data_IF_664212416018
#
_entry.id   IF_664212416018
#
_cell.length_a   1.000
_cell.length_b   1.000
_cell.length_c   1.000
_cell.angle_alpha   90.00
_cell.angle_beta   90.00
_cell.angle_gamma   90.00
#
_symmetry.space_group_name_H-M   'P 1'
#
loop_
_entity.id
_entity.type
_entity.pdbx_description
1 polymer ?
#
# COMPACT_ATOMS: atom_id res chain seq x y z
N UNK A 1 11.54 -19.80 -10.48
CA UNK A 1 10.04 -18.98 -10.27
C UNK A 1 11.08 -17.80 -10.65
N UNK A 2 10.25 -16.91 -12.01
CA UNK A 2 10.50 -15.25 -12.38
C UNK A 2 9.74 -14.50 -12.06
N UNK A 3 10.14 -13.22 -10.96
CA UNK A 3 9.18 -12.15 -10.59
C UNK A 3 9.53 -11.00 -11.05
N UNK A 4 8.70 -10.46 -11.74
CA UNK A 4 8.90 -8.71 -11.91
C UNK A 4 7.96 -7.99 -10.76
N UNK A 5 8.79 -6.64 -10.51
CA UNK A 5 8.14 -6.44 -9.18
C UNK A 5 8.87 -5.01 -9.78
N UNK A 6 7.01 -4.19 -10.72
CA UNK A 6 7.08 -2.60 -10.41
C UNK A 6 7.32 -1.26 -9.17
N UNK A 7 7.63 -0.63 -9.72
CA UNK A 7 7.33 0.40 -8.97
C UNK A 7 8.67 0.23 -7.82
N UNK A 8 9.73 -0.55 -8.12
CA UNK A 8 10.67 -1.29 -7.03
C UNK A 8 11.14 -0.45 -6.38
N UNK A 9 11.39 1.33 -6.28
CA UNK A 9 12.22 2.22 -6.12
C UNK A 9 11.37 2.30 -4.59
N UNK A 10 10.01 1.71 -4.82
CA UNK A 10 9.00 2.67 -3.64
C UNK A 10 9.08 2.37 -2.18
N UNK A 11 8.15 2.39 -1.55
CA UNK A 11 8.56 1.30 0.03
C UNK A 11 8.08 0.18 0.02
N UNK A 12 7.42 0.27 -1.04
CA UNK A 12 6.82 -1.20 -0.60
C UNK A 12 7.43 -2.30 -1.55
N UNK A 13 8.01 -2.02 -2.90
CA UNK A 13 8.87 -2.91 -3.65
C UNK A 13 10.42 -3.28 -3.12
N UNK A 14 10.76 -2.04 -2.76
CA UNK A 14 12.11 -2.16 -1.74
C UNK A 14 11.93 -2.94 -0.52
N UNK A 15 10.92 -2.96 0.09
CA UNK A 15 10.68 -3.89 0.95
C UNK A 15 10.58 -5.26 0.29
N UNK A 16 9.35 -5.66 -0.59
CA UNK A 16 9.28 -7.07 -1.47
C UNK A 16 10.70 -7.55 -1.68
N UNK A 17 11.75 -6.39 -2.53
CA UNK A 17 13.00 -7.12 -2.96
C UNK A 17 14.21 -7.50 -1.55
N UNK A 18 13.96 -6.78 -0.78
CA UNK A 18 14.85 -7.02 0.56
C UNK A 18 14.73 -8.42 0.88
N UNK A 19 13.29 -9.01 1.34
CA UNK A 19 12.79 -9.91 1.57
C UNK A 19 13.21 -11.34 0.97
N UNK A 20 12.67 -11.35 -0.77
CA UNK A 20 13.34 -12.00 -1.31
C UNK A 20 14.36 -12.31 -1.64
N UNK A 21 15.42 -11.01 -1.10
CA UNK A 21 17.06 -11.30 -1.26
C UNK A 21 17.56 -12.09 0.07
N UNK A 22 16.47 -11.66 1.45
CA UNK A 22 16.64 -12.11 2.33
C UNK A 22 16.36 -14.20 2.88
N UNK A 23 15.23 -14.33 1.98
CA UNK A 23 14.62 -15.47 2.45
C UNK A 23 13.12 -15.31 3.70
N UNK A 24 13.45 -13.95 4.34
CA UNK A 24 12.71 -13.87 4.96
C UNK A 24 12.33 -12.25 5.81
N UNK A 25 11.46 -11.94 6.75
CA UNK A 25 10.69 -10.99 7.26
C UNK A 25 11.11 -10.65 8.56
N UNK A 26 10.63 -9.55 9.27
CA UNK A 26 10.54 -9.72 10.80
C UNK A 26 9.07 -10.97 11.22
N UNK A 27 8.08 -11.20 10.59
CA UNK A 27 7.38 -11.90 10.53
C UNK A 27 7.89 -13.03 10.57
N UNK A 28 9.14 -13.69 9.75
CA UNK A 28 9.16 -15.41 9.56
C UNK A 28 9.77 -15.61 8.17
N UNK A 29 9.63 -16.52 7.61
CA UNK A 29 10.49 -17.14 6.92
C UNK A 29 9.38 -16.83 5.10
N UNK A 30 10.04 -16.80 4.05
CA UNK A 30 8.91 -16.35 2.73
C UNK A 30 8.31 -18.09 2.56
N UNK A 31 7.99 -17.77 1.66
CA UNK A 31 7.36 -19.22 0.44
C UNK A 31 8.71 -19.85 0.25
N UNK A 32 9.28 -21.49 0.42
CA UNK A 32 10.00 -22.20 0.21
C UNK A 32 10.46 -21.79 -1.29
N UNK A 33 9.24 -21.96 -2.43
CA UNK A 33 9.05 -21.64 -4.05
C UNK A 33 9.83 -20.07 -4.32
N UNK A 34 10.18 -19.40 -3.02
CA UNK A 34 10.37 -18.15 -3.65
C UNK A 34 12.25 -17.54 -3.17
N UNK A 35 12.28 -18.96 -2.56
CA UNK A 35 13.63 -18.25 -2.24
C UNK A 35 14.57 -18.68 -3.20
N UNK A 36 14.63 -19.38 -4.33
CA UNK A 36 15.46 -19.27 -5.38
C UNK A 36 15.12 -18.60 -6.75
N UNK A 37 14.17 -17.29 -6.17
CA UNK A 37 13.60 -16.95 -7.57
C UNK A 37 14.20 -16.01 -8.33
N UNK A 38 14.10 -15.78 -9.42
CA UNK A 38 14.92 -15.09 -10.10
C UNK A 38 14.15 -13.32 -10.12
N UNK A 39 14.62 -12.78 -9.33
CA UNK A 39 13.96 -11.34 -9.39
C UNK A 39 14.58 -10.18 -10.31
N UNK A 40 13.63 -9.21 -10.96
CA UNK A 40 13.49 -8.52 -12.15
C UNK A 40 12.85 -7.20 -11.51
N UNK A 41 13.65 -6.38 -10.69
CA UNK A 41 13.07 -5.38 -10.39
C UNK A 41 13.37 -4.31 -11.41
N UNK A 42 11.94 -3.22 -11.72
CA UNK A 42 11.84 -2.33 -12.72
C UNK A 42 10.59 -1.22 -11.86
N UNK A 43 11.30 -0.02 -12.28
CA UNK A 43 10.67 1.64 -12.20
C UNK A 43 10.98 2.21 -13.65
N UNK A 44 10.53 3.68 -13.18
CA UNK A 44 10.63 4.62 -14.22
C UNK A 44 12.42 4.37 -14.66
N UNK A 45 12.83 4.83 -15.56
CA UNK A 45 12.29 5.19 -16.63
C UNK A 45 12.16 3.66 -17.63
N UNK A 46 13.00 2.36 -16.56
CA UNK A 46 13.36 1.43 -17.26
C UNK A 46 11.79 0.84 -17.70
N UNK A 47 10.73 0.68 -17.09
CA UNK A 47 8.96 0.30 -17.71
C UNK A 47 8.35 1.46 -17.08
N UNK A 48 7.71 2.20 -18.29
CA UNK A 48 6.54 2.99 -18.22
C UNK A 48 5.45 1.61 -17.95
N UNK A 49 4.84 1.56 -17.03
CA UNK A 49 3.50 0.78 -16.92
C UNK A 49 2.25 0.93 -17.95
N UNK A 50 2.42 2.55 -17.93
CA UNK A 50 1.25 3.08 -18.67
C UNK A 50 1.43 2.88 -20.17
N UNK A 51 2.49 2.58 -20.70
CA UNK A 51 3.10 2.07 -22.09
C UNK A 51 2.79 1.02 -22.67
N UNK A 52 1.59 0.29 -22.86
CA UNK A 52 0.70 -1.02 -23.52
C UNK A 52 2.21 -1.43 -24.44
N UNK A 53 2.74 -0.99 -25.17
CA UNK A 53 3.81 -1.61 -25.99
C UNK A 53 5.18 -2.24 -24.87
N UNK A 54 5.22 -0.82 -24.74
CA UNK A 54 6.51 -1.22 -23.24
C UNK A 54 6.31 -2.51 -22.81
N UNK A 55 5.10 -2.79 -22.09
CA UNK A 55 5.02 -3.57 -20.68
C UNK A 55 4.56 -5.40 -21.66
N UNK A 56 3.98 -4.97 -22.58
CA UNK A 56 3.78 -6.00 -23.44
C UNK A 56 4.78 -6.76 -23.76
N UNK A 57 5.68 -5.81 -24.49
CA UNK A 57 7.06 -6.43 -25.13
C UNK A 57 8.49 -6.68 -23.44
N UNK A 58 8.45 -6.31 -22.75
CA UNK A 58 8.92 -6.61 -21.69
C UNK A 58 8.60 -7.81 -20.68
N UNK A 59 6.77 -7.97 -20.79
CA UNK A 59 6.25 -9.32 -19.85
C UNK A 59 6.90 -10.63 -20.81
N UNK A 60 6.74 -10.26 -22.46
CA UNK A 60 6.35 -11.31 -23.34
C UNK A 60 8.52 -12.04 -23.77
N UNK A 61 8.81 -11.03 -23.20
CA UNK A 61 10.36 -11.02 -23.03
C UNK A 61 10.94 -11.97 -22.03
N UNK A 62 10.58 -11.09 -20.91
CA UNK A 62 10.98 -11.71 -19.78
C UNK A 62 10.22 -13.20 -19.19
N UNK A 63 9.12 -13.61 -19.98
CA UNK A 63 8.20 -14.65 -19.07
C UNK A 63 8.26 -14.89 -17.99
N UNK A 64 7.55 -14.21 -17.09
CA UNK A 64 7.48 -13.96 -15.25
C UNK A 64 6.50 -14.78 -14.77
N UNK A 65 6.55 -15.69 -13.90
CA UNK A 65 5.98 -16.18 -13.14
C UNK A 65 4.78 -15.61 -12.32
N UNK A 66 5.25 -14.56 -11.72
CA UNK A 66 4.54 -13.58 -11.04
C UNK A 66 4.67 -12.14 -11.96
N UNK A 67 4.05 -11.27 -11.33
CA UNK A 67 4.09 -10.20 -11.48
C UNK A 67 3.33 -9.15 -10.13
N UNK A 68 4.31 -8.74 -9.83
CA UNK A 68 4.16 -7.96 -8.19
C UNK A 68 4.30 -6.51 -8.53
N UNK A 69 3.11 -5.52 -9.01
CA UNK A 69 2.72 -4.61 -9.16
C UNK A 69 2.52 -3.39 -7.72
N UNK A 70 3.28 -2.59 -7.66
CA UNK A 70 3.62 -1.53 -6.49
C UNK A 70 3.91 -0.58 -7.12
N UNK A 71 3.97 -0.14 -8.38
CA UNK A 71 4.00 1.31 -8.65
C UNK A 71 2.47 1.78 -9.73
N UNK A 72 2.64 3.24 -8.90
CA UNK A 72 1.08 4.33 -9.09
C UNK A 72 1.62 5.25 -8.66
N UNK A 73 0.48 5.96 -8.60
CA UNK A 73 0.35 7.85 -8.36
C UNK A 73 0.06 7.92 -7.09
N UNK A 74 0.60 8.21 -6.36
CA UNK A 74 -0.06 8.14 -4.59
C UNK A 74 0.18 9.41 -4.11
N UNK A 75 0.26 10.53 -4.60
CA UNK A 75 -0.05 11.88 -4.16
C UNK A 75 -1.33 12.07 -4.55
N UNK A 76 -2.03 11.90 -3.13
CA UNK A 76 -3.68 11.86 -3.25
C UNK A 76 -4.02 13.17 -3.74
N UNK A 77 -3.46 14.52 -3.35
CA UNK A 77 -3.55 15.53 -3.70
C UNK A 77 -3.27 16.21 -5.06
N UNK A 78 -2.06 15.83 -5.17
CA UNK A 78 -1.32 15.81 -6.93
C UNK A 78 -2.82 14.88 -7.93
N UNK A 79 -3.60 13.92 -7.16
CA UNK A 79 -4.35 13.26 -8.65
C UNK A 79 -5.71 14.30 -8.02
N UNK A 80 -6.13 15.45 -7.58
CA UNK A 80 -7.10 15.94 -7.83
C UNK A 80 -6.61 17.17 -9.01
N UNK A 81 -5.73 17.18 -9.28
CA UNK A 81 -4.96 18.06 -9.90
C UNK A 81 -4.33 17.95 -11.72
N UNK A 82 -3.76 16.56 -11.38
CA UNK A 82 -3.34 15.49 -12.32
C UNK A 82 -4.06 14.44 -12.96
N UNK A 83 -5.07 14.54 -13.30
CA UNK A 83 -5.89 13.61 -13.49
C UNK A 83 -5.88 12.71 -14.12
N UNK A 84 -5.51 13.12 -15.57
CA UNK A 84 -4.35 11.91 -17.00
C UNK A 84 -3.72 11.34 -16.26
N UNK A 85 -2.70 12.16 -15.43
CA UNK A 85 -1.52 11.10 -14.99
C UNK A 85 -1.76 10.19 -13.79
N UNK A 86 -2.85 10.48 -13.09
CA UNK A 86 -2.91 9.11 -12.04
C UNK A 86 -3.99 8.55 -12.86
N UNK A 87 -4.28 8.54 -13.82
CA UNK A 87 -5.77 7.81 -14.88
C UNK A 87 -4.42 6.83 -15.53
N UNK A 88 -3.25 7.32 -15.74
CA UNK A 88 -2.70 6.35 -16.65
C UNK A 88 -1.83 5.45 -15.36
N UNK A 89 -1.35 6.20 -14.41
CA UNK A 89 -0.59 5.11 -14.10
C UNK A 89 -1.50 4.24 -13.07
N UNK A 90 -2.52 4.58 -12.47
CA UNK A 90 -3.32 3.97 -11.28
C UNK A 90 -4.31 3.11 -12.08
N UNK A 91 -4.89 3.23 -13.48
CA UNK A 91 -5.95 2.25 -14.14
C UNK A 91 -5.15 1.78 -15.45
N UNK A 92 -4.72 2.69 -16.13
CA UNK A 92 -3.82 1.84 -17.57
C UNK A 92 -2.83 1.41 -17.18
N UNK A 93 -2.01 1.60 -16.53
CA UNK A 93 -0.30 0.52 -16.04
C UNK A 93 -1.51 -0.67 -15.75
N UNK A 94 -1.86 -0.71 -14.33
CA UNK A 94 -2.42 -2.00 -14.21
C UNK A 94 -3.66 -2.94 -15.31
N UNK A 95 -4.17 -1.91 -15.84
CA UNK A 95 -4.87 -2.90 -17.20
C UNK A 95 -3.89 -3.56 -18.08
N UNK A 96 -2.70 -3.12 -18.30
CA UNK A 96 -1.94 -3.17 -19.50
C UNK A 96 -1.11 -4.52 -18.90
N UNK A 97 -0.73 -4.61 -17.70
CA UNK A 97 0.07 -5.41 -16.67
C UNK A 97 -0.69 -6.67 -16.76
N UNK A 98 -2.06 -6.24 -16.35
CA UNK A 98 -2.75 -7.64 -16.71
C UNK A 98 -3.67 -7.93 -17.89
N UNK A 99 -3.25 -7.91 -19.25
CA UNK A 99 -3.31 -8.25 -20.29
C UNK A 99 -2.36 -8.80 -20.82
N UNK A 100 -0.94 -8.47 -20.15
CA UNK A 100 0.27 -8.95 -20.60
C UNK A 100 0.47 -10.31 -19.53
N UNK A 101 0.17 -10.13 -18.36
CA UNK A 101 -0.09 -11.18 -17.44
C UNK A 101 -1.07 -12.25 -17.73
N UNK A 102 -2.38 -11.97 -18.31
CA UNK A 102 -3.32 -13.14 -19.12
C UNK A 102 -2.51 -13.83 -20.12
N UNK A 103 -1.68 -13.00 -21.14
CA UNK A 103 -1.38 -13.65 -22.49
C UNK A 103 0.34 -14.61 -22.42
N UNK A 104 0.88 -14.30 -21.05
CA UNK A 104 2.20 -15.18 -20.73
C UNK A 104 1.65 -16.26 -19.53
N UNK A 105 0.33 -16.42 -18.99
CA UNK A 105 0.01 -17.21 -17.94
C UNK A 105 0.47 -17.04 -16.45
N UNK A 106 1.13 -15.37 -16.68
CA UNK A 106 1.31 -15.01 -15.34
C UNK A 106 0.35 -14.88 -14.25
N UNK A 107 0.57 -14.78 -13.17
CA UNK A 107 0.30 -14.29 -11.84
C UNK A 107 0.32 -12.67 -11.44
N UNK A 108 -0.84 -12.15 -11.29
CA UNK A 108 -0.49 -10.61 -11.25
C UNK A 108 -1.48 -10.29 -9.87
N UNK A 109 -0.17 -9.25 -8.57
CA UNK A 109 -0.88 -9.05 -7.69
C UNK A 109 -0.38 -7.26 -8.16
N UNK A 110 -1.77 -7.08 -7.76
CA UNK A 110 -2.06 -5.46 -8.17
C UNK A 110 -2.16 -5.16 -6.86
N UNK A 111 -1.33 -3.80 -6.14
CA UNK A 111 -1.90 -3.26 -4.62
C UNK A 111 -2.80 -2.31 -4.80
N UNK A 112 -3.98 -2.53 -4.00
CA UNK A 112 -4.50 -1.28 -4.37
C UNK A 112 -5.15 -0.73 -2.92
N UNK A 113 -5.78 0.22 -2.57
CA UNK A 113 -6.14 1.19 -1.53
C UNK A 113 -7.69 1.20 -0.55
N UNK A 114 -7.57 1.37 0.92
CA UNK A 114 -8.83 2.06 1.27
C UNK A 114 -9.64 3.34 0.67
N UNK A 115 -8.87 3.88 -0.08
CA UNK A 115 -9.24 5.26 -0.58
C UNK A 115 -10.48 4.51 -1.99
N UNK A 116 -10.55 3.48 -2.11
CA UNK A 116 -11.69 3.34 -3.24
C UNK A 116 -13.16 3.07 -2.12
N UNK A 117 -13.27 3.15 -0.99
CA UNK A 117 -14.28 3.30 0.15
C UNK A 117 -14.95 4.61 -0.05
N UNK A 118 -16.24 5.36 0.51
CA UNK A 118 -16.87 6.50 0.53
C UNK A 118 -16.19 7.14 1.64
N UNK A 119 -15.91 6.27 2.71
CA UNK A 119 -15.30 6.85 4.11
C UNK A 119 -16.65 6.85 4.86
N UNK A 120 -17.76 6.87 4.65
CA UNK A 120 -19.03 6.69 5.02
C UNK A 120 -18.84 5.59 6.44
N UNK A 121 -19.08 6.59 7.73
CA UNK A 121 -18.96 6.06 8.95
C UNK A 121 -20.24 5.29 8.82
N UNK A 122 -20.12 3.70 9.19
CA UNK A 122 -21.11 2.71 9.23
C UNK A 122 -21.10 1.78 11.07
N UNK A 123 -21.15 2.67 11.85
CA UNK A 123 -21.50 1.77 13.29
C UNK A 123 -19.96 1.46 13.68
N UNK A 124 -18.81 2.00 13.11
CA UNK A 124 -17.46 2.00 13.63
C UNK A 124 -17.07 0.67 13.07
N UNK A 125 -17.81 -0.58 12.12
CA UNK A 125 -17.70 -2.12 11.83
C UNK A 125 -16.42 -1.70 10.27
N UNK A 126 -15.34 -2.37 10.10
CA UNK A 126 -14.69 -2.20 9.44
C UNK A 126 -15.00 -2.56 7.81
N UNK A 127 -14.23 -2.03 6.87
CA UNK A 127 -15.05 -2.49 5.82
C UNK A 127 -14.37 -3.90 5.08
N UNK A 128 -15.11 -4.81 4.80
CA UNK A 128 -14.41 -6.12 3.95
C UNK A 128 -14.49 -6.00 2.90
N UNK A 129 -14.18 -7.20 2.37
CA UNK A 129 -14.21 -7.30 0.47
C UNK A 129 -15.24 -7.58 0.04
N UNK A 130 -15.95 -7.80 0.81
CA UNK A 130 -17.41 -7.54 0.35
C UNK A 130 -18.51 -6.38 0.17
N UNK A 131 -17.95 -5.36 1.12
CA UNK A 131 -18.16 -4.30 0.87
C UNK A 131 -18.21 -3.16 -0.37
N UNK A 132 -19.12 -2.59 -0.88
CA UNK A 132 -19.24 -1.92 -2.47
C UNK A 132 -18.32 -0.62 -2.38
N UNK A 133 -17.66 -0.52 -3.05
CA UNK A 133 -16.61 0.97 -3.06
C UNK A 133 -17.78 1.79 -3.52
N UNK A 134 -16.98 2.96 -3.39
CA UNK A 134 -17.80 4.18 -3.40
C UNK A 134 -16.80 5.48 -3.20
N UNK A 135 -15.22 5.52 -4.30
CA UNK A 135 -14.24 6.86 -3.85
C UNK A 135 -15.02 8.14 -4.08
N UNK A 136 -14.50 8.90 -2.84
CA UNK A 136 -14.72 10.39 -2.96
C UNK A 136 -13.79 10.85 -3.80
N UNK A 137 -12.54 10.52 -3.85
CA UNK A 137 -11.25 11.11 -4.61
C UNK A 137 -11.03 10.92 -5.48
N UNK A 138 -10.26 11.62 -6.83
CA UNK A 138 -9.73 11.21 -7.87
C UNK A 138 -8.40 9.98 -7.92
N UNK A 139 -7.84 10.07 -6.82
CA UNK A 139 -7.34 9.26 -6.37
C UNK A 139 -7.40 7.82 -6.27
N UNK A 140 -8.93 7.58 -5.04
CA UNK A 140 -9.48 6.37 -5.60
C UNK A 140 -10.12 5.45 -6.46
N UNK A 141 -10.65 6.89 -7.02
CA UNK A 141 -11.67 6.15 -8.25
C UNK A 141 -10.61 5.92 -9.62
N UNK A 142 -9.12 6.32 -9.67
CA UNK A 142 -8.27 5.68 -10.52
C UNK A 142 -7.85 4.41 -10.05
N UNK A 143 -7.74 4.16 -8.90
CA UNK A 143 -7.51 2.70 -8.30
C UNK A 143 -8.56 1.89 -8.11
N UNK A 144 -9.52 2.13 -8.34
CA UNK A 144 -10.96 1.35 -8.43
C UNK A 144 -11.08 0.98 -9.71
N UNK A 145 -10.86 1.67 -10.69
CA UNK A 145 -10.70 1.43 -12.15
C UNK A 145 -9.63 0.57 -12.19
N UNK A 146 -8.44 0.85 -11.77
CA UNK A 146 -7.27 0.15 -12.24
C UNK A 146 -7.42 -1.67 -11.53
N UNK A 147 -7.85 -1.96 -10.45
CA UNK A 147 -9.11 -3.00 -9.47
C UNK A 147 -10.05 -3.83 -11.24
N UNK A 148 -10.84 -3.25 -11.59
CA UNK A 148 -11.92 -2.92 -12.64
C UNK A 148 -10.87 -3.87 -13.95
N UNK A 149 -10.30 -3.34 -14.23
CA UNK A 149 -9.54 -3.89 -15.36
C UNK A 149 -8.47 -4.93 -15.04
N UNK A 150 -8.09 -5.33 -13.61
CA UNK A 150 -7.11 -6.90 -13.33
C UNK A 150 -8.13 -7.37 -13.44
N UNK A 151 -9.41 -7.17 -12.87
CA UNK A 151 -10.41 -8.30 -12.91
C UNK A 151 -10.82 -8.83 -14.05
N UNK A 152 -11.32 -8.11 -15.17
CA UNK A 152 -11.60 -8.24 -16.11
C UNK A 152 -10.39 -8.72 -17.31
N UNK A 153 -9.07 -8.89 -16.83
CA UNK A 153 -8.15 -8.73 -17.91
C UNK A 153 -6.96 -10.34 -17.94
N UNK A 154 -7.14 -10.26 -16.28
CA UNK A 154 -6.29 -11.49 -15.76
C UNK A 154 -7.29 -12.20 -14.92
N UNK A 155 -7.14 -13.44 -15.38
CA UNK A 155 -7.81 -14.51 -14.30
C UNK A 155 -7.32 -14.90 -13.19
N UNK A 156 -5.49 -14.55 -13.48
CA UNK A 156 -4.98 -15.49 -12.16
C UNK A 156 -4.20 -13.77 -11.32
N UNK A 157 -5.30 -12.99 -10.77
CA UNK A 157 -5.10 -12.04 -10.30
C UNK A 157 -5.07 -12.16 -8.61
N UNK A 158 -4.38 -11.18 -7.91
CA UNK A 158 -4.54 -10.95 -6.69
C UNK A 158 -4.59 -9.03 -6.20
N UNK A 159 -5.71 -8.70 -6.23
CA UNK A 159 -5.97 -7.71 -5.52
C UNK A 159 -6.11 -7.16 -4.20
N UNK A 160 -4.74 -6.48 -3.31
CA UNK A 160 -4.45 -6.41 -2.49
C UNK A 160 -4.70 -4.93 -2.11
N UNK A 161 -5.81 -4.39 -1.50
CA UNK A 161 -6.20 -3.46 -0.71
C UNK A 161 -5.49 -3.17 0.35
N UNK A 162 -4.71 -2.17 0.56
CA UNK A 162 -3.80 -1.83 2.26
C UNK A 162 -4.49 -0.29 2.65
N UNK A 163 -3.95 0.07 3.74
CA UNK A 163 -4.64 1.34 4.16
C UNK A 163 -3.02 2.28 4.88
N UNK A 164 -2.85 3.33 4.69
CA UNK A 164 -1.75 4.14 5.78
C UNK A 164 -0.67 3.54 5.53
N UNK A 165 -0.08 3.10 4.53
CA UNK A 165 1.03 2.43 4.27
C UNK A 165 2.53 2.99 4.88
N UNK A 166 3.09 2.87 5.78
CA UNK A 166 4.81 3.29 5.82
C UNK A 166 5.56 1.99 6.29
N UNK A 167 7.02 2.67 5.93
CA UNK A 167 8.07 1.82 5.79
C UNK A 167 9.27 2.43 6.66
N UNK A 168 10.29 1.60 6.68
CA UNK A 168 11.83 2.21 6.94
C UNK A 168 12.51 2.91 5.56
N UNK A 169 12.13 2.63 4.10
CA UNK A 169 12.15 3.15 3.28
C UNK A 169 11.43 4.40 2.60
N UNK A 170 11.91 5.17 1.87
CA UNK A 170 11.08 6.35 1.37
C UNK A 170 10.16 7.15 2.33
N UNK A 171 9.74 8.01 2.06
CA UNK A 171 9.02 9.06 2.46
C UNK A 171 7.44 8.88 3.01
N UNK A 172 7.10 9.10 4.81
CA UNK A 172 5.74 8.35 4.63
C UNK A 172 5.57 9.08 5.95
N UNK A 173 4.53 8.87 6.77
CA UNK A 173 3.51 9.98 7.73
C UNK A 173 4.32 9.67 9.06
N UNK A 174 4.90 8.77 9.37
CA UNK A 174 6.06 8.44 10.67
C UNK A 174 7.00 9.58 10.31
N UNK A 175 7.82 8.83 9.37
CA UNK A 175 8.61 10.15 9.12
C UNK A 175 9.02 11.73 9.20
N UNK A 176 7.34 12.14 8.69
CA UNK A 176 6.66 13.54 8.03
C UNK A 176 6.62 13.81 9.56
N UNK A 177 6.04 13.41 10.84
CA UNK A 177 5.73 13.28 12.25
C UNK A 177 6.82 13.35 13.02
N UNK A 178 7.90 12.68 13.29
CA UNK A 178 8.89 12.76 13.50
C UNK A 178 9.63 13.72 13.38
N UNK A 179 10.18 14.19 11.68
CA UNK A 179 10.38 15.39 11.40
C UNK A 179 9.83 16.74 11.58
N UNK A 180 8.55 17.04 11.36
CA UNK A 180 7.79 17.97 11.95
C UNK A 180 7.40 18.13 13.47
N UNK A 181 7.67 16.88 14.78
CA UNK A 181 7.91 17.51 16.07
C UNK A 181 8.96 18.06 16.22
N UNK A 182 10.25 17.09 15.87
CA UNK A 182 11.73 17.38 15.80
C UNK A 182 11.81 19.45 15.13
N UNK A 183 11.17 19.69 14.38
CA UNK A 183 11.01 21.06 13.64
C UNK A 183 9.85 21.89 14.99
N UNK A 184 8.99 21.75 14.97
CA UNK A 184 7.76 22.51 15.36
C UNK A 184 7.57 22.37 17.21
N UNK A 185 8.10 21.56 17.69
CA UNK A 185 7.65 21.41 18.89
C UNK A 185 6.07 21.12 19.26
N UNK A 186 5.18 21.31 18.24
CA UNK A 186 3.72 21.28 18.58
C UNK A 186 3.30 20.64 16.69
N UNK A 187 2.67 19.90 16.97
CA UNK A 187 1.78 19.68 15.65
C UNK A 187 0.15 19.34 16.30
N UNK A 188 -0.38 19.39 14.69
CA UNK A 188 -1.91 19.58 15.03
C UNK A 188 -2.31 18.67 13.88
N UNK A 189 -3.03 17.26 14.29
CA UNK A 189 -3.49 16.30 13.29
C UNK A 189 -5.43 16.19 13.47
N UNK A 190 -5.62 15.34 12.34
CA UNK A 190 -6.90 15.11 12.28
C UNK A 190 -7.17 14.01 12.77
N UNK A 191 -8.27 13.79 14.12
CA UNK A 191 -8.78 12.99 14.63
C UNK A 191 -10.56 12.66 14.89
N UNK A 192 -11.10 12.80 13.46
CA UNK A 192 -12.36 12.42 12.71
C UNK A 192 -12.16 11.44 11.32
N UNK A 193 -10.64 11.30 11.05
CA UNK A 193 -10.30 9.95 10.39
C UNK A 193 -9.87 9.19 11.00
N UNK A 194 -10.51 7.53 10.60
CA UNK A 194 -9.98 6.47 11.31
C UNK A 194 -9.75 5.24 10.13
N UNK A 195 -8.84 4.85 10.69
CA UNK A 195 -7.88 3.67 9.85
C UNK A 195 -7.41 3.01 10.35
N UNK A 196 -6.36 1.77 9.47
CA UNK A 196 -5.36 1.28 9.88
C UNK A 196 -3.65 1.42 9.08
N UNK A 197 -3.25 2.18 10.24
CA UNK A 197 -1.61 1.89 10.16
C UNK A 197 -1.05 0.70 9.47
N UNK A 198 0.09 0.46 8.16
CA UNK A 198 0.22 -0.67 7.90
C UNK A 198 2.01 -0.29 7.51
N UNK A 199 2.48 -1.83 8.14
CA UNK A 199 3.61 -1.87 7.89
C UNK A 199 3.68 -2.46 6.45
N UNK A 200 5.10 -1.69 5.82
CA UNK A 200 5.62 -2.22 4.28
C UNK A 200 6.11 -3.65 4.89
N UNK A 201 6.54 -3.77 5.98
CA UNK A 201 6.79 -5.10 6.14
C UNK A 201 6.30 -6.52 5.99
N UNK A 202 5.02 -5.76 7.05
CA UNK A 202 3.86 -6.82 7.03
C UNK A 202 2.78 -7.18 5.86
N UNK A 203 3.02 -6.24 4.98
CA UNK A 203 1.94 -6.29 3.79
C UNK A 203 3.12 -6.68 3.09
N UNK A 204 4.26 -6.55 2.77
CA UNK A 204 5.32 -7.41 1.77
C UNK A 204 5.01 -8.92 2.09
N UNK A 205 5.29 -9.44 3.58
CA UNK A 205 5.17 -10.67 3.70
C UNK A 205 4.15 -11.41 3.60
N UNK A 206 2.78 -10.67 3.71
CA UNK A 206 1.92 -11.48 3.09
C UNK A 206 1.37 -11.28 1.70
N UNK A 207 2.04 -10.60 1.07
CA UNK A 207 1.73 -10.88 -0.36
C UNK A 207 3.03 -11.84 -1.23
N UNK A 208 3.82 -12.05 -0.32
CA UNK A 208 4.87 -13.13 -0.81
C UNK A 208 4.08 -14.51 -0.26
N UNK A 209 3.28 -14.66 1.17
CA UNK A 209 2.45 -15.80 1.08
C UNK A 209 1.29 -15.73 0.39
N UNK A 210 0.90 -15.06 -0.19
CA UNK A 210 -0.13 -14.79 -1.13
C UNK A 210 -0.30 -15.28 -2.68
N UNK A 211 0.87 -14.85 -3.16
CA UNK A 211 1.43 -14.78 -4.79
C UNK A 211 2.23 -16.06 -5.01
N UNK A 212 1.90 -17.42 -4.23
CA UNK A 212 2.44 -18.38 -4.47
C UNK A 212 1.31 -19.65 -4.41
N UNK A 213 0.02 -19.22 -4.04
CA UNK A 213 -1.28 -19.77 -3.79
C UNK A 213 -1.76 -20.43 -4.98
N UNK A 214 -2.69 -20.10 -4.86
CA UNK A 214 -3.73 -20.50 -6.24
C UNK A 214 -5.42 -19.49 -5.67
N UNK A 215 -5.38 -18.95 -4.82
CA UNK A 215 -6.33 -18.57 -4.07
C UNK A 215 -6.59 -17.07 -4.35
N UNK A 216 -7.10 -16.83 -5.69
CA UNK A 216 -7.51 -15.48 -6.95
C UNK A 216 -8.50 -14.75 -6.13
N UNK A 217 -8.03 -13.37 -6.21
CA UNK A 217 -9.01 -12.71 -6.04
C UNK A 217 -9.08 -11.54 -5.17
N UNK A 218 -9.46 -10.71 -4.21
CA UNK A 218 -9.75 -9.64 -3.94
C UNK A 218 -9.58 -9.57 -2.32
N UNK A 219 -8.57 -8.92 -1.82
CA UNK A 219 -8.02 -9.18 -0.42
C UNK A 219 -7.61 -7.61 0.48
N UNK A 220 -8.19 -7.40 1.56
CA UNK A 220 -7.77 -6.77 2.22
C UNK A 220 -6.28 -6.70 2.88
N UNK A 221 -5.01 -6.50 3.49
CA UNK A 221 -4.10 -6.32 3.81
C UNK A 221 -3.47 -5.18 4.56
N UNK A 222 -4.22 -4.97 6.22
CA UNK A 222 -3.81 -4.06 6.63
C UNK A 222 -3.07 -4.36 8.23
N UNK A 223 -2.46 -3.23 8.95
CA UNK A 223 -2.38 -3.65 10.24
C UNK A 223 -3.50 -3.71 10.87
N UNK A 224 -3.32 -4.36 11.88
CA UNK A 224 -4.27 -5.35 12.72
C UNK A 224 -4.59 -3.86 13.83
N UNK A 225 -6.02 -3.83 14.58
CA UNK A 225 -6.57 -2.81 15.20
C UNK A 225 -7.07 -0.97 14.21
N UNK A 226 -7.86 -0.21 15.00
CA UNK A 226 -8.01 0.75 14.08
C UNK A 226 -7.71 2.38 14.88
N UNK A 227 -7.37 3.20 14.53
CA UNK A 227 -6.84 4.35 15.00
C UNK A 227 -7.41 5.62 14.37
N UNK A 228 -7.41 7.27 14.96
CA UNK A 228 -6.97 8.41 14.08
C UNK A 228 -5.67 8.20 13.83
N UNK A 229 -5.99 9.37 12.56
CA UNK A 229 -4.33 10.33 12.15
C UNK A 229 -3.87 10.92 14.04
N UNK A 230 -4.45 11.16 14.52
CA UNK A 230 -4.03 11.92 15.94
C UNK A 230 -3.35 11.00 16.76
N UNK A 231 -4.36 9.65 16.80
CA UNK A 231 -3.66 8.63 17.68
C UNK A 231 -2.50 7.77 17.43
N UNK A 232 -2.51 7.79 16.05
CA UNK A 232 -1.24 7.26 15.09
C UNK A 232 -0.03 8.25 15.27
N UNK A 233 -0.11 9.98 15.37
CA UNK A 233 0.84 10.55 15.67
C UNK A 233 1.17 10.76 17.01
N UNK A 234 0.43 10.59 17.97
CA UNK A 234 0.74 10.54 19.47
C UNK A 234 1.42 9.53 19.48
N UNK A 235 1.39 8.24 19.21
CA UNK A 235 2.14 7.17 19.48
C UNK A 235 3.30 7.38 18.67
N UNK A 236 3.62 7.62 17.41
CA UNK A 236 5.24 8.07 16.90
C UNK A 236 5.57 9.10 17.41
N UNK A 237 4.84 10.19 18.21
CA UNK A 237 6.05 10.88 19.10
C UNK A 237 6.14 10.32 20.21
N UNK A 238 5.30 9.62 20.67
CA UNK A 238 6.09 8.79 21.98
C UNK A 238 6.92 7.84 21.90
N UNK A 239 7.09 7.25 21.19
CA UNK A 239 7.87 5.94 20.53
C UNK A 239 9.06 6.62 19.93
N UNK A 240 8.94 7.57 19.33
CA UNK A 240 10.53 8.58 18.55
C UNK A 240 11.10 9.16 20.04
N UNK A 241 10.78 9.20 21.12
CA UNK A 241 11.22 9.90 22.30
C UNK A 241 11.51 11.77 21.92
N UNK A 242 10.58 12.24 20.55
CA UNK A 242 10.76 13.36 20.60
C UNK A 242 10.37 14.79 21.23
N UNK A 243 10.78 15.25 21.79
CA UNK A 243 10.08 16.68 22.91
C UNK A 243 8.82 16.96 21.95
N UNK A 244 7.76 16.87 21.66
CA UNK A 244 6.92 17.25 20.68
C UNK A 244 4.83 17.36 21.27
N UNK A 245 4.52 17.80 20.87
CA UNK A 245 2.91 17.53 21.84
C UNK A 245 2.23 17.69 20.28
N UNK A 246 0.99 16.67 20.60
CA UNK A 246 0.27 16.60 19.35
C UNK A 246 -1.39 16.51 19.89
N UNK A 247 -1.79 17.87 19.10
CA UNK A 247 -3.10 18.40 19.21
C UNK A 247 -4.42 17.73 18.14
N UNK A 248 -5.33 17.34 18.80
CA UNK A 248 -6.75 16.76 17.85
C UNK A 248 -7.01 18.21 16.81
N UNK A 249 -7.19 18.16 15.25
CA UNK A 249 -8.30 18.85 14.84
C UNK A 249 -9.17 18.17 13.99
N UNK A 250 -10.17 18.62 13.86
CA UNK A 250 -11.43 18.20 13.00
C UNK A 250 -10.62 17.95 11.43
N UNK A 251 -11.14 17.44 10.70
CA UNK A 251 -10.94 17.23 8.76
C UNK A 251 -11.48 18.61 8.44
N UNK A 252 -12.55 18.90 8.90
CA UNK A 252 -12.99 20.88 8.65
C UNK A 252 -12.06 21.62 8.89
N UNK A 253 -11.52 21.71 10.15
CA UNK A 253 -10.56 22.84 10.74
C UNK A 253 -9.09 22.54 10.28
N UNK A 254 -8.78 21.56 9.21
CA UNK A 254 -7.66 21.15 8.34
C UNK A 254 -8.02 21.46 6.69
N UNK A 255 -9.36 20.96 6.46
CA UNK A 255 -9.04 21.98 4.97
C UNK A 255 -9.43 23.71 5.40
N UNK A 256 -10.05 23.71 6.18
CA UNK A 256 -10.12 25.33 5.97
C UNK A 256 -8.53 26.24 6.49
N UNK A 257 -7.48 25.16 6.85
CA UNK A 257 -5.77 25.70 6.64
C UNK A 257 -5.46 25.32 5.36
N UNK A 258 -5.60 24.35 5.05
CA UNK A 258 -5.56 23.76 3.13
C UNK A 258 -6.23 23.14 2.69
N UNK A 259 -7.17 24.38 2.15
CA UNK A 259 -8.27 24.33 0.76
C UNK A 259 -8.16 23.39 -0.15
N UNK A 260 -6.38 23.52 -0.73
CA UNK A 260 -6.01 22.72 -1.78
C UNK A 260 -6.44 20.90 -1.29
N UNK A 261 -6.21 20.79 -0.16
CA UNK A 261 -6.37 19.10 0.33
C UNK A 261 -7.18 18.27 -0.54
N UNK A 262 -7.19 17.20 -0.93
CA UNK A 262 -8.08 16.28 -1.70
C UNK A 262 -8.76 15.87 -0.35
N UNK A 263 -10.39 15.42 -0.31
CA UNK A 263 -11.40 14.30 0.39
C UNK A 263 -10.68 13.57 0.86
N UNK A 264 -10.77 12.94 1.68
CA UNK A 264 -10.16 12.09 2.56
C UNK A 264 -11.32 11.02 3.26
N UNK A 265 -11.19 10.34 3.29
CA UNK A 265 -12.53 8.96 3.73
C UNK A 265 -12.37 9.25 5.49
N UNK A 266 -13.79 9.34 5.78
CA UNK A 266 -13.29 9.77 7.26
C UNK A 266 -13.38 8.18 7.83
N UNK A 267 -14.04 7.24 7.15
CA UNK A 267 -13.87 6.07 8.07
C UNK A 267 -13.09 5.06 7.06
N UNK A 268 -11.92 4.81 7.01
CA UNK A 268 -11.31 3.56 6.02
C UNK A 268 -10.54 2.05 6.45
N UNK A 269 -10.91 2.22 7.74
CA UNK A 269 -10.53 0.84 8.36
C UNK A 269 -11.02 -0.23 7.80
N UNK A 270 -9.81 -0.98 7.13
CA UNK A 270 -10.48 -2.41 6.34
C UNK A 270 -10.82 -3.88 7.49
N UNK A 271 -11.31 -4.54 7.35
CA UNK A 271 -11.15 -6.07 7.84
C UNK A 271 -10.18 -7.11 6.74
N UNK A 272 -9.51 -7.47 7.10
CA UNK A 272 -8.43 -8.43 6.69
C UNK A 272 -9.38 -9.88 6.42
N UNK A 273 -10.78 -10.18 6.30
CA UNK A 273 -11.61 -11.30 6.13
C UNK A 273 -10.81 -12.34 5.70
N UNK A 274 -10.80 -11.82 3.43
CA UNK A 274 -10.07 -13.38 2.94
C UNK A 274 -8.60 -13.50 3.74
N UNK A 275 -7.91 -12.70 3.84
CA UNK A 275 -6.65 -13.29 4.45
C UNK A 275 -6.84 -14.04 5.40
N UNK A 276 -7.42 -14.06 6.59
CA UNK A 276 -8.01 -14.82 7.50
C UNK A 276 -8.29 -16.62 7.27
N UNK A 277 -9.13 -16.48 6.28
CA UNK A 277 -10.25 -17.40 6.01
C UNK A 277 -9.44 -18.13 5.20
N UNK A 278 -8.35 -17.84 3.93
CA UNK A 278 -8.00 -18.47 2.86
C UNK A 278 -6.09 -19.08 3.30
N UNK A 279 -5.05 -17.79 3.12
CA UNK A 279 -3.77 -18.13 3.70
C UNK A 279 -3.58 -18.35 5.29
N UNK A 280 -4.15 -17.37 6.42
CA UNK A 280 -3.90 -16.96 7.08
C UNK A 280 -3.59 -15.35 7.09
N UNK A 281 -4.05 -14.98 8.12
CA UNK A 281 -3.64 -13.17 8.90
C UNK A 281 -2.15 -13.35 9.72
N UNK A 282 -0.96 -13.05 9.50
CA UNK A 282 0.09 -12.95 10.42
C UNK A 282 0.44 -11.65 10.77
N UNK A 283 -0.64 -10.62 9.78
CA UNK A 283 -0.21 -9.12 10.22
C UNK A 283 -0.16 -8.56 11.47
N UNK A 284 0.42 -8.04 11.66
CA UNK A 284 0.52 -7.19 13.41
C UNK A 284 -0.34 -6.29 13.85
N UNK A 285 -0.95 -6.38 15.07
CA UNK A 285 -1.45 -4.80 15.50
C UNK A 285 -0.54 -3.65 15.51
N UNK A 286 -1.00 -2.51 14.93
CA UNK A 286 -0.29 -1.60 14.52
C UNK A 286 0.77 -0.62 15.37
N UNK A 287 0.27 -1.05 16.61
CA UNK A 287 1.15 -0.41 17.73
C UNK A 287 1.90 -1.40 17.73
N UNK A 288 2.26 -2.55 17.68
CA UNK A 288 3.30 -3.56 17.59
C UNK A 288 4.24 -3.75 16.53
N UNK A 289 3.76 -3.54 15.64
CA UNK A 289 4.28 -3.22 14.72
C UNK A 289 5.26 -2.11 14.34
N UNK A 290 4.72 -0.46 14.71
CA UNK A 290 4.73 0.49 14.91
C UNK A 290 6.24 0.32 15.83
N UNK A 291 6.21 0.00 17.02
CA UNK A 291 6.77 -0.44 18.11
C UNK A 291 8.42 -1.01 17.69
N UNK A 292 8.08 -1.89 16.94
CA UNK A 292 9.15 -2.77 16.07
C UNK A 292 9.72 -2.08 15.44
N UNK A 293 8.85 -1.09 13.94
CA UNK A 293 9.10 -0.12 13.56
C UNK A 293 11.15 1.05 13.99
N UNK A 294 10.48 1.37 15.31
CA UNK A 294 11.39 2.29 15.96
C UNK A 294 12.49 1.43 16.53
N UNK A 295 12.45 0.32 16.81
CA UNK A 295 13.55 -0.26 17.68
C UNK A 295 14.30 -0.71 16.08
N UNK A 296 13.97 -1.03 15.04
CA UNK A 296 14.69 -1.24 13.97
C UNK A 296 15.24 -0.39 12.97
N UNK A 297 14.65 0.46 13.11
CA UNK A 297 14.81 2.51 12.07
C UNK A 297 16.01 2.64 12.58
N UNK A 298 16.58 3.36 11.00
CA UNK A 298 18.16 3.91 11.43
C UNK A 298 18.10 5.56 11.76
N UNK A 299 16.48 5.92 11.87
CA UNK A 299 16.57 7.11 12.30
C UNK A 299 16.29 7.87 10.61
N UNK A 300 16.54 7.11 9.86
CA UNK A 300 16.80 8.08 8.12
C UNK A 300 16.06 7.37 7.67
N UNK A 301 17.00 6.78 6.64
CA UNK A 301 15.96 5.86 5.08
C UNK A 301 16.31 4.34 5.39
N UNK A 302 16.42 3.81 6.52
CA UNK A 302 16.92 2.07 6.16
C UNK A 302 16.61 1.35 7.65
N UNK A 303 17.09 0.67 7.91
CA UNK A 303 17.05 -0.52 8.88
C UNK A 303 18.34 -0.36 9.70
N UNK A 304 18.36 -0.54 10.71
CA UNK A 304 19.77 -0.73 11.68
C UNK A 304 20.89 -2.02 10.83
#
# INVERSE_FOLDING_TARGET
>A
MKIIVTGCKGQLGTELLKQLQEGRSELGPIPEKLLNATVIPVDLPELDISNYKMVDEFVRRNRPDIIINCAAYTNVDGCEVHHDDAFKANALGPRNLAQAAEKTGARLVHVSTDYVFSGRENGGIPQDEATLPGPISAYGSTKLMGEKYVERFCHRHFIVRTAWLYSYYGKNFVKTIVNAGKKFGKLEVVNDQCGNPTNAVDLAHEILQLCVTHEYGLYHCTGEGICSWYDFAAEIIRLSGVDATVAPCTSEEYKAKHPDSADRPKWSALDNRMLRCTVGNDVRDWKDALACFFTNWDGENGMK
#
